data_IF_873038934895
#
_entry.id   IF_873038934895
#
_cell.length_a   1.000
_cell.length_b   1.000
_cell.length_c   1.000
_cell.angle_alpha   90.00
_cell.angle_beta   90.00
_cell.angle_gamma   90.00
#
_symmetry.space_group_name_H-M   'P 1'
#
loop_
_entity.id
_entity.type
_entity.pdbx_description
1 polymer ?
#
# COMPACT_ATOMS: atom_id res chain seq x y z
N UNK A 1 -9.80 -34.77 10.93
CA UNK A 1 -9.81 -34.62 9.57
C UNK A 1 -11.61 -33.97 9.01
N UNK A 2 -12.04 -33.88 10.93
CA UNK A 2 -13.32 -33.21 10.63
C UNK A 2 -14.02 -31.61 10.82
N UNK A 3 -12.59 -31.44 11.71
CA UNK A 3 -13.10 -29.67 11.98
C UNK A 3 -13.42 -28.58 10.92
N UNK A 4 -12.08 -28.84 10.01
CA UNK A 4 -11.41 -28.18 8.68
C UNK A 4 -12.83 -27.96 7.51
N UNK A 5 -13.71 -29.15 7.49
CA UNK A 5 -14.37 -29.48 6.72
C UNK A 5 -15.79 -28.23 6.98
N UNK A 6 -16.44 -28.27 8.44
CA UNK A 6 -17.63 -27.87 9.07
C UNK A 6 -17.28 -26.15 8.85
N UNK A 7 -15.87 -25.33 9.57
CA UNK A 7 -15.49 -24.02 9.52
C UNK A 7 -15.91 -23.37 7.74
N UNK A 8 -15.39 -24.58 6.55
CA UNK A 8 -15.22 -24.24 5.59
C UNK A 8 -16.85 -24.05 5.06
N UNK A 9 -18.02 -24.84 5.68
CA UNK A 9 -19.16 -25.06 5.13
C UNK A 9 -19.96 -23.62 5.92
N UNK A 10 -19.57 -23.43 6.79
CA UNK A 10 -20.29 -22.50 7.45
C UNK A 10 -20.24 -21.24 6.85
N UNK A 11 -18.47 -20.91 6.12
CA UNK A 11 -18.51 -19.48 5.59
C UNK A 11 -18.81 -19.44 4.44
N UNK A 12 -18.99 -20.67 3.80
CA UNK A 12 -19.97 -20.91 2.41
C UNK A 12 -20.98 -20.64 2.51
N UNK A 13 -21.86 -20.92 3.19
CA UNK A 13 -23.64 -20.87 3.62
C UNK A 13 -23.67 -19.28 4.11
N UNK A 14 -23.09 -18.61 4.30
CA UNK A 14 -23.20 -17.07 4.78
C UNK A 14 -22.71 -16.52 3.62
N UNK A 15 -21.48 -16.75 2.96
CA UNK A 15 -21.28 -16.05 1.35
C UNK A 15 -22.48 -16.15 0.15
N UNK A 16 -22.89 -17.48 0.28
CA UNK A 16 -24.15 -17.93 -0.40
C UNK A 16 -25.49 -17.67 0.01
N UNK A 17 -26.08 -16.96 1.11
CA UNK A 17 -26.92 -17.00 1.37
C UNK A 17 -27.26 -14.87 0.98
N UNK A 18 -25.61 -14.57 1.54
CA UNK A 18 -25.94 -12.83 1.05
C UNK A 18 -25.72 -12.80 -0.32
N UNK A 19 -25.31 -13.65 -0.98
CA UNK A 19 -25.63 -13.41 -2.80
C UNK A 19 -26.72 -13.91 -3.15
N UNK A 20 -27.30 -14.71 -2.83
CA UNK A 20 -29.03 -15.30 -2.98
C UNK A 20 -29.89 -14.09 -2.20
N UNK A 21 -29.55 -13.95 -1.09
CA UNK A 21 -29.77 -12.37 -0.54
C UNK A 21 -30.01 -10.81 -1.66
N UNK A 22 -29.02 -10.48 -2.02
CA UNK A 22 -28.31 -9.78 -3.19
C UNK A 22 -29.28 -9.50 -4.44
N UNK A 23 -28.90 -10.90 -5.30
CA UNK A 23 -29.42 -11.39 -6.55
C UNK A 23 -31.39 -11.33 -6.22
N UNK A 24 -32.05 -11.11 -5.10
CA UNK A 24 -33.36 -11.56 -5.01
C UNK A 24 -33.93 -10.09 -4.82
N UNK A 25 -33.08 -8.90 -4.72
CA UNK A 25 -33.40 -7.17 -4.34
C UNK A 25 -32.93 -6.27 -5.29
N UNK A 26 -33.51 -6.74 -6.30
CA UNK A 26 -33.96 -5.48 -7.56
C UNK A 26 -35.22 -5.06 -6.83
N UNK A 27 -35.13 -3.91 -6.64
CA UNK A 27 -36.39 -2.78 -6.49
C UNK A 27 -36.95 -2.99 -4.92
N UNK A 28 -36.36 -2.15 -3.86
CA UNK A 28 -36.92 -0.84 -3.24
C UNK A 28 -36.44 -0.45 -2.19
N UNK A 29 -35.96 0.90 -1.98
CA UNK A 29 -36.02 2.02 -0.99
C UNK A 29 -35.47 1.18 0.52
N UNK A 30 -34.81 1.27 0.39
CA UNK A 30 -33.22 2.28 1.48
C UNK A 30 -32.15 2.04 1.98
N UNK A 31 -31.43 3.35 1.61
CA UNK A 31 -30.11 2.85 1.57
C UNK A 31 -28.89 2.40 2.20
N UNK A 32 -29.57 2.00 3.44
CA UNK A 32 -28.59 1.59 4.25
C UNK A 32 -27.72 -0.09 3.91
N UNK A 33 -28.93 -0.69 3.40
CA UNK A 33 -28.45 -2.49 3.28
C UNK A 33 -27.58 -2.59 2.23
N UNK A 34 -26.55 -1.48 1.99
CA UNK A 34 -25.97 -2.62 0.95
C UNK A 34 -24.10 -1.87 1.33
N UNK A 35 -23.99 -0.64 2.46
CA UNK A 35 -22.33 0.14 2.33
C UNK A 35 -22.19 -1.39 3.99
N UNK A 36 -23.02 -1.57 4.86
CA UNK A 36 -22.57 -2.45 5.50
C UNK A 36 -22.46 -3.83 5.18
N UNK A 37 -23.08 -4.30 4.71
CA UNK A 37 -22.51 -5.42 3.87
C UNK A 37 -21.16 -5.49 3.42
N UNK A 38 -21.31 -4.58 2.25
CA UNK A 38 -19.70 -4.23 1.72
C UNK A 38 -18.27 -4.21 2.70
N UNK A 39 -18.73 -3.53 3.36
CA UNK A 39 -17.89 -3.14 5.08
C UNK A 39 -17.49 -4.18 5.15
N UNK A 40 -18.48 -5.24 6.02
CA UNK A 40 -18.26 -6.84 6.37
C UNK A 40 -17.39 -7.42 5.36
N UNK A 41 -17.89 -7.26 3.99
CA UNK A 41 -17.12 -8.03 3.44
C UNK A 41 -15.60 -7.55 3.01
N UNK A 42 -15.25 -6.30 3.06
CA UNK A 42 -13.93 -5.69 2.83
C UNK A 42 -12.99 -5.93 4.33
N UNK A 43 -13.42 -5.99 5.04
CA UNK A 43 -13.28 -6.36 6.31
C UNK A 43 -12.60 -7.33 6.49
N UNK A 44 -14.08 -8.83 6.38
CA UNK A 44 -13.13 -9.63 6.41
C UNK A 44 -12.38 -9.95 5.27
N UNK A 45 -12.06 -9.66 4.19
CA UNK A 45 -10.95 -9.78 3.20
C UNK A 45 -9.95 -8.96 3.47
N UNK A 46 -9.67 -7.76 4.10
CA UNK A 46 -8.56 -7.66 4.83
C UNK A 46 -7.71 -8.52 6.02
N UNK A 47 -8.54 -9.02 7.00
CA UNK A 47 -8.65 -9.87 7.87
C UNK A 47 -8.11 -11.50 6.96
N UNK A 48 -8.46 -11.56 6.31
CA UNK A 48 -7.92 -13.14 5.75
C UNK A 48 -6.17 -12.70 4.71
N UNK A 49 -5.91 -11.39 4.16
CA UNK A 49 -4.69 -10.85 3.80
C UNK A 49 -3.74 -11.00 4.82
N UNK A 50 -4.30 -10.43 5.80
CA UNK A 50 -3.34 -10.06 7.19
C UNK A 50 -3.29 -11.81 7.75
N UNK A 51 -4.39 -12.53 7.51
CA UNK A 51 -4.26 -13.42 8.72
C UNK A 51 -2.89 -14.60 7.66
N UNK A 52 -3.02 -14.94 6.58
CA UNK A 52 -1.92 -15.13 5.32
C UNK A 52 -0.55 -14.79 5.36
N UNK A 53 -0.62 -13.31 5.64
CA UNK A 53 0.49 -12.16 5.88
C UNK A 53 1.16 -12.99 7.24
N UNK A 54 0.50 -13.62 8.33
CA UNK A 54 1.20 -13.73 9.06
C UNK A 54 1.78 -15.73 9.51
N UNK A 55 0.62 -16.46 8.36
CA UNK A 55 0.53 -17.73 8.63
C UNK A 55 2.21 -18.41 7.40
N UNK A 56 2.32 -19.48 8.15
CA UNK A 56 3.50 -19.89 7.28
C UNK A 56 3.20 -19.86 5.88
N UNK A 57 3.75 -19.33 4.54
CA UNK A 57 3.19 -19.76 3.26
C UNK A 57 2.53 -21.04 2.96
N UNK A 58 1.48 -20.76 2.32
CA UNK A 58 0.91 -22.02 1.25
C UNK A 58 0.02 -21.56 -0.11
N UNK A 59 0.77 -21.86 -1.12
CA UNK A 59 0.16 -21.88 -2.74
C UNK A 59 -0.88 -21.90 -2.76
N UNK A 60 -1.49 -23.04 -2.08
CA UNK A 60 -2.95 -23.52 -2.52
C UNK A 60 -3.90 -22.48 -1.69
N UNK A 61 -3.80 -22.27 -0.33
CA UNK A 61 -4.45 -20.97 0.61
C UNK A 61 -4.47 -19.79 -0.33
N UNK A 62 -3.47 -19.10 -0.84
CA UNK A 62 -3.73 -17.97 -1.69
C UNK A 62 -4.52 -17.99 -2.85
N UNK A 63 -4.27 -19.18 -3.67
CA UNK A 63 -4.86 -19.26 -4.76
C UNK A 63 -6.39 -19.23 -4.98
N UNK A 64 -6.92 -20.18 -3.27
CA UNK A 64 -7.96 -20.18 -3.35
C UNK A 64 -8.55 -18.74 -2.82
N UNK A 65 -7.85 -17.77 -1.74
CA UNK A 65 -8.21 -16.95 -1.47
C UNK A 65 -8.64 -15.79 -2.84
N UNK A 66 -7.97 -15.65 -3.73
CA UNK A 66 -7.55 -14.86 -4.80
C UNK A 66 -8.93 -15.03 -5.77
N UNK A 67 -9.44 -16.64 -5.90
CA UNK A 67 -10.44 -17.21 -6.78
C UNK A 67 -11.56 -17.02 -6.23
N UNK A 68 -11.50 -17.40 -5.13
CA UNK A 68 -12.96 -16.52 -4.18
C UNK A 68 -13.47 -15.22 -4.30
N UNK A 69 -12.23 -14.59 -3.96
CA UNK A 69 -12.60 -13.39 -3.72
C UNK A 69 -12.28 -11.56 -5.28
N UNK A 70 -12.10 -12.36 -6.21
CA UNK A 70 -11.77 -11.49 -6.74
C UNK A 70 -12.42 -10.75 -8.15
N UNK A 71 -12.24 -10.40 -8.75
CA UNK A 71 -12.88 -10.28 -10.33
C UNK A 71 -11.91 -10.94 -11.64
N UNK A 72 -12.57 -10.92 -12.48
CA UNK A 72 -11.70 -11.95 -13.70
C UNK A 72 -10.80 -10.83 -14.32
N UNK A 73 -11.03 -9.32 -13.80
CA UNK A 73 -10.28 -7.94 -14.34
C UNK A 73 -9.41 -7.58 -13.26
N UNK A 74 -8.95 -8.38 -11.86
CA UNK A 74 -8.76 -8.04 -10.75
C UNK A 74 -6.84 -7.37 -11.19
N UNK A 75 -7.03 -5.90 -10.72
CA UNK A 75 -5.82 -5.59 -11.35
C UNK A 75 -4.66 -5.27 -10.02
N UNK A 76 -4.19 -5.87 -9.42
CA UNK A 76 -2.95 -5.25 -8.19
C UNK A 76 -2.01 -4.16 -8.36
N UNK A 77 -1.72 -3.41 -7.38
CA UNK A 77 -0.36 -2.26 -7.99
C UNK A 77 0.19 -2.02 -6.58
N UNK A 78 1.54 -2.21 -6.50
CA UNK A 78 1.83 -1.30 -5.06
C UNK A 78 2.80 -0.13 -5.78
N UNK A 79 2.47 0.91 -5.40
CA UNK A 79 2.63 2.16 -5.98
C UNK A 79 4.30 2.31 -5.39
N UNK A 80 4.67 2.01 -4.48
CA UNK A 80 6.32 2.36 -3.94
C UNK A 80 7.20 1.67 -4.45
N UNK A 81 6.65 0.16 -4.97
CA UNK A 81 8.17 -0.24 -5.65
C UNK A 81 8.00 -0.19 -7.54
N UNK A 82 6.72 0.33 -7.93
CA UNK A 82 6.41 0.39 -9.21
C UNK A 82 6.20 -0.95 -9.70
N UNK A 83 5.36 -1.82 -8.83
CA UNK A 83 5.08 -2.85 -9.29
C UNK A 83 3.19 -2.82 -9.74
N UNK A 84 3.05 -3.48 -10.29
CA UNK A 84 1.31 -3.91 -11.36
C UNK A 84 1.14 -5.48 -11.72
N UNK A 85 0.39 -5.46 -11.67
CA UNK A 85 0.31 -7.42 -12.07
C UNK A 85 -1.82 -7.17 -12.39
N UNK A 86 -1.99 -7.86 -13.51
CA UNK A 86 -3.31 -8.15 -13.88
C UNK A 86 -4.06 -9.63 -13.77
N UNK A 87 -5.04 -9.74 -13.07
CA UNK A 87 -5.04 -11.53 -13.32
C UNK A 87 -4.91 -11.91 -11.76
N UNK A 88 -5.94 -12.78 -11.43
CA UNK A 88 -5.84 -13.48 -9.76
C UNK A 88 -4.30 -14.31 -9.85
N UNK A 89 -3.92 -14.97 -11.28
CA UNK A 89 -2.76 -15.72 -10.90
C UNK A 89 -1.07 -14.72 -10.65
N UNK A 90 -1.27 -14.04 -11.21
CA UNK A 90 0.19 -12.97 -10.97
C UNK A 90 0.09 -12.60 -10.01
N UNK A 91 -0.73 -12.25 -8.67
CA UNK A 91 -0.73 -12.07 -7.67
C UNK A 91 -0.69 -13.04 -6.72
N UNK A 92 -0.73 -13.83 -6.89
CA UNK A 92 -0.08 -15.18 -5.75
C UNK A 92 0.94 -15.95 -6.50
N UNK A 93 1.99 -15.45 -7.23
CA UNK A 93 3.42 -15.44 -7.22
C UNK A 93 4.31 -13.69 -6.52
N UNK A 94 3.55 -12.74 -6.54
CA UNK A 94 3.85 -11.83 -5.89
C UNK A 94 3.98 -12.08 -4.26
N UNK A 95 3.16 -12.88 -3.73
CA UNK A 95 2.55 -13.39 -2.23
C UNK A 95 4.00 -14.54 -2.15
N UNK A 96 3.85 -14.91 -2.85
CA UNK A 96 5.37 -16.16 -3.11
C UNK A 96 6.27 -15.47 -2.71
N UNK A 97 7.34 -14.66 -3.41
CA UNK A 97 8.26 -13.79 -3.54
C UNK A 97 8.32 -13.25 -2.29
N UNK A 98 6.87 -12.27 -1.76
CA UNK A 98 7.15 -11.87 -0.40
C UNK A 98 7.38 -12.64 0.65
N UNK A 99 6.67 -13.47 0.94
CA UNK A 99 6.78 -14.42 1.82
C UNK A 99 8.03 -15.59 2.06
N UNK A 100 8.67 -15.64 0.75
CA UNK A 100 9.92 -16.25 0.56
C UNK A 100 11.40 -15.05 1.31
N UNK A 101 11.22 -13.72 0.62
CA UNK A 101 11.94 -12.86 1.01
C UNK A 101 11.54 -12.31 2.22
N UNK A 102 10.60 -12.44 2.99
CA UNK A 102 9.87 -11.92 4.22
C UNK A 102 9.74 -12.72 5.19
N UNK A 103 10.13 -13.79 5.31
CA UNK A 103 9.59 -14.70 6.33
C UNK A 103 8.56 -14.73 7.76
N UNK A 104 9.59 -13.43 8.19
CA UNK A 104 9.51 -13.10 9.91
C UNK A 104 8.59 -11.82 9.93
N UNK A 105 7.20 -11.58 8.70
CA UNK A 105 6.94 -10.58 8.99
C UNK A 105 5.78 -11.01 9.45
N UNK A 106 5.24 -10.12 9.79
CA UNK A 106 3.72 -9.77 11.03
C UNK A 106 2.84 -8.78 10.48
N UNK A 107 1.44 -8.95 10.33
CA UNK A 107 0.96 -7.61 10.10
C UNK A 107 -0.17 -7.55 10.81
N UNK A 108 -0.74 -6.69 11.35
CA UNK A 108 -1.72 -6.31 11.90
C UNK A 108 -2.79 -4.90 11.43
N UNK A 109 -4.27 -5.43 11.37
CA UNK A 109 -5.25 -4.05 10.68
C UNK A 109 -5.24 -3.16 12.14
N UNK A 110 -4.82 -2.03 12.01
CA UNK A 110 -5.36 -1.29 12.66
C UNK A 110 -6.60 -0.65 12.65
N UNK A 111 -7.34 -0.16 11.47
CA UNK A 111 -7.95 0.24 11.17
C UNK A 111 -9.08 -0.27 9.63
N UNK A 112 -9.70 -0.16 9.37
CA UNK A 112 -10.82 -0.43 7.80
C UNK A 112 -11.60 0.86 8.11
N UNK A 113 -11.71 1.71 6.86
CA UNK A 113 -12.88 2.41 6.54
C UNK A 113 -13.37 2.06 5.03
N UNK A 114 -14.32 2.73 4.82
CA UNK A 114 -14.85 2.97 3.50
C UNK A 114 -14.83 4.35 3.03
N UNK A 115 -14.42 4.38 1.99
CA UNK A 115 -14.65 5.74 0.50
C UNK A 115 -15.81 6.19 0.44
N UNK A 116 -15.74 7.75 0.33
CA UNK A 116 -17.50 8.32 0.08
C UNK A 116 -17.86 7.60 -1.42
N UNK A 117 -18.46 7.13 -1.21
CA UNK A 117 -19.53 6.53 -2.35
C UNK A 117 -19.79 4.71 -2.22
N UNK A 118 -18.74 4.10 -1.25
CA UNK A 118 -19.36 2.88 -0.98
C UNK A 118 -18.53 1.88 -1.38
N UNK A 119 -17.98 1.97 -2.77
CA UNK A 119 -17.38 0.88 -3.98
C UNK A 119 -15.99 0.52 -3.66
N UNK A 120 -15.24 1.49 -2.56
CA UNK A 120 -14.06 1.11 -1.93
C UNK A 120 -13.54 1.10 -0.55
N UNK A 121 -12.76 0.75 0.07
CA UNK A 121 -12.27 0.24 1.15
C UNK A 121 -10.76 0.26 1.41
N UNK A 122 -10.07 0.93 2.70
CA UNK A 122 -8.94 1.10 2.79
C UNK A 122 -8.91 0.67 4.20
N UNK A 123 -7.55 -0.06 4.62
CA UNK A 123 -7.26 -0.57 5.59
C UNK A 123 -5.53 -0.09 6.29
N UNK A 124 -5.35 -0.06 7.36
CA UNK A 124 -4.50 0.52 7.68
C UNK A 124 -3.82 -0.68 8.34
N UNK A 125 -2.60 -1.22 7.63
CA UNK A 125 -2.05 -2.06 8.37
C UNK A 125 -0.67 -2.36 8.90
N UNK A 126 -0.22 -2.62 9.62
CA UNK A 126 1.10 -1.93 10.63
C UNK A 126 1.66 -3.23 10.16
N UNK A 127 3.18 -3.22 9.97
CA UNK A 127 3.93 -4.30 9.85
C UNK A 127 4.95 -4.40 10.68
N UNK A 128 5.56 -5.56 11.33
CA UNK A 128 6.96 -5.44 11.69
C UNK A 128 7.69 -6.90 10.84
N UNK A 129 8.96 -6.51 10.32
CA UNK A 129 9.59 -8.13 9.80
C UNK A 129 11.18 -7.33 9.33
N UNK A 130 11.50 -8.42 8.24
CA UNK A 130 12.45 -8.03 8.26
C UNK A 130 12.64 -8.62 6.47
N UNK A 131 13.88 -8.56 5.69
CA UNK A 131 13.77 -8.95 4.26
C UNK A 131 15.08 -9.69 3.97
N UNK A 132 15.50 -10.82 3.41
CA UNK A 132 16.22 -11.18 3.13
C UNK A 132 16.99 -11.23 2.06
N UNK A 133 16.45 -10.07 0.87
CA UNK A 133 17.14 -9.73 -0.39
C UNK A 133 15.89 -8.77 -0.07
N UNK A 134 16.44 -8.08 -1.22
CA UNK A 134 15.64 -6.39 -1.66
C UNK A 134 14.49 -6.88 -2.11
N UNK A 135 13.34 -7.20 -1.42
CA UNK A 135 11.73 -7.21 -2.03
C UNK A 135 11.19 -5.77 -2.00
N UNK A 136 11.52 -5.02 -1.30
CA UNK A 136 11.28 -3.28 -1.13
C UNK A 136 12.74 -2.76 -1.00
N UNK A 137 12.58 -1.86 -1.87
CA UNK A 137 13.90 -1.16 -2.20
C UNK A 137 14.56 -0.40 -1.54
N UNK A 138 13.33 0.10 -0.41
CA UNK A 138 13.97 1.20 0.45
C UNK A 138 14.26 0.42 1.77
N UNK A 139 14.12 -0.98 2.00
CA UNK A 139 14.05 -1.48 3.15
C UNK A 139 15.85 -2.21 3.32
N UNK A 140 16.68 -1.96 4.36
CA UNK A 140 17.54 -2.91 4.76
C UNK A 140 17.12 -4.27 4.50
N UNK A 141 18.13 -5.04 3.96
CA UNK A 141 18.45 -6.34 4.23
C UNK A 141 18.52 -6.47 5.50
N UNK A 142 18.40 -7.89 6.17
CA UNK A 142 18.41 -8.09 7.52
C UNK A 142 18.30 -7.46 8.61
N UNK A 143 17.68 -6.34 8.70
CA UNK A 143 17.44 -5.12 9.33
C UNK A 143 15.89 -5.37 10.01
N UNK A 144 15.17 -5.09 11.22
CA UNK A 144 13.91 -5.04 11.24
C UNK A 144 13.32 -3.84 11.04
N UNK A 145 12.45 -4.01 10.39
CA UNK A 145 11.35 -2.57 10.02
C UNK A 145 10.54 -2.56 10.52
N UNK A 146 9.78 -1.32 10.68
CA UNK A 146 8.33 -1.71 11.22
C UNK A 146 7.65 0.25 10.55
N UNK A 147 6.44 -0.11 9.97
CA UNK A 147 5.77 0.57 9.35
C UNK A 147 4.08 0.27 9.03
N UNK A 148 3.72 1.15 8.59
CA UNK A 148 2.11 0.68 7.81
C UNK A 148 2.10 1.18 6.69
N UNK A 149 1.34 -0.25 5.93
CA UNK A 149 0.79 -0.24 4.89
C UNK A 149 -0.86 0.50 4.48
N UNK A 150 -1.10 1.63 3.56
CA UNK A 150 -2.82 1.43 3.38
C UNK A 150 -2.66 0.33 2.12
N UNK A 151 -3.73 -0.40 2.35
CA UNK A 151 -4.18 -1.28 1.85
C UNK A 151 -5.84 -0.73 1.24
N UNK A 152 -5.77 -0.55 0.12
CA UNK A 152 -7.00 -0.11 -0.81
C UNK A 152 -7.96 -1.36 -1.79
N UNK A 153 -9.15 -1.55 -1.29
CA UNK A 153 -9.88 -2.27 -2.34
C UNK A 153 -10.88 -1.60 -3.08
N UNK A 154 -11.03 -1.48 -4.28
CA UNK A 154 -11.85 -1.52 -5.03
C UNK A 154 -12.82 -2.80 -5.43
N UNK A 155 -14.43 -1.90 -4.98
CA UNK A 155 -15.37 -3.30 -5.75
C UNK A 155 -16.11 -2.61 -6.93
N UNK A 156 -16.53 -4.11 -8.02
CA UNK A 156 -17.40 -4.04 -8.75
C UNK A 156 -18.49 -3.86 -8.30
N UNK A 157 -19.97 -3.65 -9.10
CA UNK A 157 -21.03 -3.87 -9.23
C UNK A 157 -21.86 -4.81 -8.81
N UNK A 158 -21.26 -6.20 -8.63
CA UNK A 158 -20.93 -7.13 -7.88
C UNK A 158 -20.90 -7.27 -6.57
N UNK A 159 -19.87 -6.80 -6.10
CA UNK A 159 -19.15 -6.74 -4.65
C UNK A 159 -18.04 -7.62 -4.60
N UNK A 160 -17.31 -7.86 -6.36
CA UNK A 160 -15.80 -8.69 -6.08
C UNK A 160 -15.04 -7.18 -6.27
N UNK A 161 -13.65 -8.09 -5.73
CA UNK A 161 -12.31 -6.91 -5.92
C UNK A 161 -12.07 -6.70 -7.30
N UNK A 162 -12.41 -5.40 -8.10
CA UNK A 162 -11.49 -5.09 -9.27
C UNK A 162 -10.19 -4.64 -9.19
N UNK A 163 -10.21 -4.02 -8.05
CA UNK A 163 -8.47 -2.99 -7.62
C UNK A 163 -8.03 -3.47 -6.31
N UNK A 164 -7.07 -4.13 -6.27
CA UNK A 164 -6.21 -3.95 -4.63
C UNK A 164 -4.67 -2.73 -5.07
N UNK A 165 -4.82 -1.96 -4.34
CA UNK A 165 -3.65 -0.87 -4.21
C UNK A 165 -2.91 -0.58 -3.02
N UNK A 166 -1.88 -1.15 -2.91
CA UNK A 166 -0.99 -0.70 -1.69
C UNK A 166 0.05 -0.22 -2.04
N UNK A 167 0.36 1.11 -0.50
CA UNK A 167 1.49 2.13 -0.53
C UNK A 167 1.87 1.70 0.93
N UNK A 168 3.35 2.02 1.63
CA UNK A 168 3.44 2.81 2.81
C UNK A 168 2.77 4.01 3.10
N UNK A 169 2.39 3.70 4.22
CA UNK A 169 1.40 5.20 5.04
C UNK A 169 2.49 6.45 5.79
N UNK A 170 2.77 7.06 5.26
CA UNK A 170 2.93 8.47 5.61
C UNK A 170 1.93 9.21 5.84
N UNK A 171 0.99 9.25 6.24
CA UNK A 171 -0.37 9.69 6.87
C UNK A 171 -0.34 9.55 7.97
N UNK A 172 -1.03 11.14 8.44
CA UNK A 172 -1.09 11.10 10.39
C UNK A 172 -2.30 9.99 10.39
N UNK A 173 -2.03 9.68 11.50
CA UNK A 173 -1.52 9.78 12.94
C UNK A 173 -0.07 8.88 12.89
N UNK A 174 -0.20 7.95 11.78
CA UNK A 174 0.74 7.28 11.60
C UNK A 174 2.61 7.78 11.69
N UNK A 175 3.03 7.68 12.62
CA UNK A 175 4.28 8.56 12.66
C UNK A 175 5.43 7.38 11.78
N UNK A 176 5.91 7.89 10.68
CA UNK A 176 6.96 7.42 10.14
C UNK A 176 8.19 7.13 10.89
N UNK A 177 8.59 5.43 10.84
CA UNK A 177 9.68 5.24 11.81
C UNK A 177 11.01 5.46 11.28
N UNK A 178 11.84 6.03 12.36
CA UNK A 178 13.00 6.96 11.98
C UNK A 178 13.58 6.14 10.96
N UNK A 179 14.04 4.94 11.19
CA UNK A 179 14.48 3.77 10.21
C UNK A 179 14.48 3.84 8.70
N UNK A 180 12.86 4.54 8.12
CA UNK A 180 12.10 4.32 7.08
C UNK A 180 12.84 5.73 6.74
N UNK A 181 12.39 6.56 7.47
CA UNK A 181 13.10 7.89 7.00
C UNK A 181 14.66 7.93 6.69
N UNK A 182 15.66 7.23 7.38
CA UNK A 182 16.82 7.24 7.49
C UNK A 182 17.31 6.87 5.69
N UNK A 183 16.39 5.43 5.25
CA UNK A 183 16.64 4.59 4.13
C UNK A 183 15.53 5.35 3.22
N UNK A 184 15.07 6.57 3.20
CA UNK A 184 14.37 6.92 2.31
C UNK A 184 15.14 8.21 2.21
N UNK A 185 16.07 8.92 2.83
CA UNK A 185 17.24 9.89 2.75
C UNK A 185 18.07 8.65 2.04
N UNK A 186 18.53 8.43 2.57
CA UNK A 186 19.77 6.90 1.50
C UNK A 186 19.80 7.40 0.16
N UNK A 187 18.45 6.94 -0.47
CA UNK A 187 18.21 6.29 -1.51
C UNK A 187 17.48 7.43 -2.33
N UNK A 188 16.68 8.78 -1.61
CA UNK A 188 16.38 9.74 -1.80
C UNK A 188 16.50 10.60 -3.48
N UNK A 189 17.77 10.80 -4.31
CA UNK A 189 18.06 10.78 -5.45
C UNK A 189 16.96 10.38 -6.91
N UNK A 190 17.02 8.54 -6.08
CA UNK A 190 17.39 7.62 -6.85
C UNK A 190 15.65 7.08 -6.70
N UNK A 191 14.87 7.27 -5.93
CA UNK A 191 13.47 7.51 -5.95
C UNK A 191 13.39 8.14 -6.39
N UNK A 192 13.46 9.85 -6.44
CA UNK A 192 12.26 10.89 -7.09
C UNK A 192 12.87 11.06 -8.46
N UNK A 193 13.52 9.77 -9.06
CA UNK A 193 13.36 10.02 -10.40
C UNK A 193 12.31 8.72 -10.86
N UNK A 194 11.65 8.19 -9.85
CA UNK A 194 10.51 7.07 -10.70
C UNK A 194 9.48 7.87 -9.69
N UNK A 195 8.47 6.90 -10.45
CA UNK A 195 6.96 7.40 -9.93
C UNK A 195 6.56 7.43 -8.69
N UNK A 196 6.47 5.81 -8.38
CA UNK A 196 6.15 5.93 -7.06
C UNK A 196 7.00 6.03 -6.24
N UNK A 197 8.44 6.41 -6.52
CA UNK A 197 9.26 7.21 -5.57
C UNK A 197 9.21 8.58 -5.29
N UNK A 198 8.90 8.91 -5.91
CA UNK A 198 8.35 10.49 -6.08
C UNK A 198 7.87 10.90 -5.15
N UNK A 199 6.22 9.87 -5.37
CA UNK A 199 4.98 10.06 -4.37
C UNK A 199 5.20 9.83 -2.90
N UNK A 200 6.29 8.48 -2.76
CA UNK A 200 6.55 8.24 -1.49
C UNK A 200 7.37 9.43 -0.82
N UNK A 201 8.24 10.02 -1.50
CA UNK A 201 9.08 11.23 -1.02
C UNK A 201 8.18 12.08 -0.52
N UNK A 202 6.97 12.54 -1.32
CA UNK A 202 6.20 13.67 -1.11
C UNK A 202 5.51 13.58 0.23
N UNK A 203 4.80 12.04 -0.23
CA UNK A 203 3.93 11.90 1.31
C UNK A 203 4.97 11.63 2.57
N UNK A 204 5.74 11.40 2.78
CA UNK A 204 7.05 11.25 3.87
C UNK A 204 7.49 12.83 4.17
N UNK A 205 7.39 13.75 3.78
CA UNK A 205 7.70 14.69 3.54
C UNK A 205 6.24 15.82 3.97
N UNK A 206 5.31 15.17 3.69
CA UNK A 206 4.26 15.78 4.29
C UNK A 206 3.91 15.96 5.90
N UNK A 207 4.02 14.63 6.42
CA UNK A 207 4.01 14.14 7.67
C UNK A 207 5.57 14.76 8.47
N UNK A 208 6.54 14.25 8.14
CA UNK A 208 7.91 14.44 8.33
C UNK A 208 7.94 15.83 9.08
N UNK A 209 8.99 15.91 10.68
CA UNK A 209 9.13 16.70 10.90
C UNK A 209 10.23 17.32 9.89
N UNK A 210 10.60 18.48 10.89
CA UNK A 210 11.55 19.56 9.76
C UNK A 210 12.60 19.34 9.93
N UNK A 211 13.28 18.97 10.70
CA UNK A 211 14.45 18.31 10.30
C UNK A 211 14.96 16.91 9.45
N UNK A 212 13.82 16.00 9.66
CA UNK A 212 13.34 14.89 8.33
C UNK A 212 13.60 15.88 7.15
N UNK A 213 12.55 16.21 7.23
CA UNK A 213 12.12 17.02 5.96
C UNK A 213 13.65 17.77 5.26
N UNK A 214 14.18 18.43 6.18
CA UNK A 214 15.34 18.80 5.63
C UNK A 214 16.68 17.97 5.27
N UNK A 215 16.29 16.97 6.01
CA UNK A 215 17.19 15.75 6.09
C UNK A 215 17.07 15.01 4.38
N UNK A 216 15.93 14.57 3.99
CA UNK A 216 15.68 14.12 2.73
C UNK A 216 15.88 15.40 1.74
N UNK A 217 15.55 16.54 1.89
CA UNK A 217 15.86 17.66 0.43
C UNK A 217 17.35 17.98 0.72
N UNK A 218 18.07 17.83 1.96
CA UNK A 218 19.72 18.19 1.72
C UNK A 218 20.07 17.11 0.15
N UNK A 219 19.50 15.39 0.50
CA UNK A 219 20.33 14.56 -0.72
C UNK A 219 19.85 14.95 -2.07
N UNK A 220 19.61 16.45 -2.34
CA UNK A 220 19.43 16.49 -3.74
C UNK A 220 20.50 17.75 -4.22
N UNK A 221 21.10 18.03 -3.29
CA UNK A 221 22.65 19.04 -3.26
C UNK A 221 23.34 18.02 -3.85
N UNK A 222 24.11 19.20 -5.07
CA UNK A 222 24.26 18.67 -6.73
C UNK A 222 23.57 17.65 -7.87
N UNK A 223 22.44 17.52 -7.19
CA UNK A 223 21.38 16.80 -8.66
C UNK A 223 20.68 17.69 -8.67
N UNK A 224 20.29 18.69 -8.06
CA UNK A 224 19.02 19.80 -8.60
C UNK A 224 18.65 19.71 -9.91
N UNK A 225 19.71 20.32 -10.79
CA UNK A 225 20.00 20.29 -12.12
C UNK A 225 18.85 19.09 -12.82
N UNK A 226 19.34 17.87 -12.67
CA UNK A 226 18.98 16.62 -13.27
C UNK A 226 17.48 16.64 -12.80
N UNK A 227 17.45 16.39 -11.30
CA UNK A 227 15.58 16.50 -10.49
C UNK A 227 15.20 17.76 -11.58
N UNK A 228 15.20 18.55 -11.77
CA UNK A 228 14.44 19.79 -12.19
C UNK A 228 13.55 19.24 -13.50
N UNK A 229 14.84 18.66 -14.80
CA UNK A 229 14.14 18.01 -16.07
C UNK A 229 13.85 16.68 -15.64
N UNK A 230 13.51 15.91 -14.83
CA UNK A 230 12.55 14.81 -14.49
C UNK A 230 11.40 15.36 -14.40
N UNK A 231 10.75 14.52 -15.27
CA UNK A 231 9.18 14.31 -14.59
C UNK A 231 8.31 13.77 -13.46
N UNK A 232 9.20 13.22 -12.17
CA UNK A 232 9.08 13.05 -11.10
C UNK A 232 9.48 13.80 -9.87
N UNK A 233 11.12 13.86 -9.94
CA UNK A 233 11.64 14.15 -9.29
C UNK A 233 11.70 15.90 -9.27
N UNK A 234 11.04 16.36 -9.80
CA UNK A 234 11.17 18.16 -9.81
C UNK A 234 9.80 18.49 -8.91
N UNK A 235 8.85 17.20 -8.56
CA UNK A 235 7.67 17.49 -7.94
C UNK A 235 8.47 17.68 -6.07
N UNK A 236 9.61 16.82 -6.28
CA UNK A 236 10.18 16.42 -4.71
C UNK A 236 10.14 17.91 -4.35
N UNK A 237 11.21 18.51 -5.30
CA UNK A 237 12.32 19.95 -5.65
C UNK A 237 11.39 21.08 -4.75
N UNK A 238 9.53 20.74 -5.53
CA UNK A 238 8.70 22.03 -5.43
C UNK A 238 8.16 21.08 -4.07
N UNK A 239 8.37 20.73 -3.38
CA UNK A 239 7.77 20.09 -2.16
C UNK A 239 8.50 20.36 -0.88
N UNK A 240 10.31 20.67 -1.19
CA UNK A 240 11.11 20.92 -0.54
C UNK A 240 10.84 22.62 -0.66
N UNK A 241 10.89 23.03 -1.73
CA UNK A 241 10.68 24.88 -1.35
C UNK A 241 9.11 24.66 -0.76
N UNK A 242 8.72 24.58 -0.81
CA UNK A 242 7.20 24.32 -0.35
C UNK A 242 7.04 24.39 1.56
N UNK A 243 7.75 23.33 1.86
CA UNK A 243 7.92 22.90 3.25
C UNK A 243 8.62 23.71 4.18
N UNK A 244 9.72 23.56 3.19
CA UNK A 244 11.42 24.75 4.47
C UNK A 244 11.13 25.87 4.08
N UNK A 245 11.93 26.64 5.09
CA UNK A 245 12.23 28.22 4.88
C UNK A 245 13.32 28.10 4.16
N UNK A 246 13.76 29.20 3.69
CA UNK A 246 14.05 29.61 2.49
C UNK A 246 15.94 29.07 2.62
N UNK A 247 16.05 29.63 3.81
CA UNK A 247 17.77 28.75 4.17
C UNK A 247 18.15 27.81 4.00
N UNK A 248 17.51 26.47 3.77
CA UNK A 248 17.19 25.18 3.79
C UNK A 248 17.13 25.32 2.16
N UNK A 249 16.89 25.83 1.85
CA UNK A 249 16.79 25.16 -0.22
C UNK A 249 17.14 26.15 -0.93
N UNK A 250 18.34 27.48 -0.19
CA UNK A 250 19.04 28.05 -1.09
C UNK A 250 19.73 27.90 -2.27
N UNK A 251 20.33 26.60 -1.80
CA UNK A 251 21.20 25.99 -2.78
C UNK A 251 20.79 25.03 -3.95
N UNK A 252 19.36 25.23 -3.80
CA UNK A 252 18.20 24.84 -5.28
C UNK A 252 18.76 25.92 -5.87
N UNK A 253 18.32 27.33 -5.54
CA UNK A 253 18.27 28.55 -6.61
C UNK A 253 20.00 28.92 -6.68
N UNK A 254 21.21 27.92 -6.20
CA UNK A 254 22.34 28.41 -6.27
C UNK A 254 23.14 27.44 -6.98
N UNK A 255 22.08 26.30 -7.76
CA UNK A 255 22.67 25.26 -8.33
C UNK A 255 21.97 25.96 -10.09
N UNK A 256 20.86 26.39 -9.80
CA UNK A 256 20.59 26.96 -11.10
C UNK A 256 21.46 28.09 -11.55
N UNK A 257 22.49 28.73 -10.80
CA UNK A 257 23.44 30.11 -11.43
C UNK A 257 24.36 29.53 -12.19
N UNK A 258 24.40 29.64 -13.48
CA UNK A 258 24.94 29.65 -14.39
C UNK A 258 24.53 28.70 -15.45
N UNK A 259 23.34 28.02 -15.19
CA UNK A 259 22.52 27.27 -16.43
C UNK A 259 20.96 27.44 -16.95
N UNK A 260 20.74 28.82 -16.18
CA UNK A 260 19.50 29.45 -16.66
C UNK A 260 19.76 30.26 -17.79
#
# INVERSE_FOLDING_TARGET
TGAAGAERAVGRQGADELRRQAAARDCSADGGLVLEALQAAAEGMFAAIVEHANKPFSPEAISDMLEEGTASDFHYEWQDCDRESHGSHCTADLWREFKELAPDVRCQIQRVTMKEGGFAARAYIDFEGSQTQPFLPIFPVNTRVRGVICSELEFDGHGQVRKESMHLCFEAPFEAHPIVIDFLAQSATQLALREGGSRMLQRAMEVAGHEECVTLCRQFRGHVWEASASPHANFVLQKCVEKLPPHEVLFVAEEFKGRA
#
